data_IF_431621336676
#
_entry.id   IF_431621336676
#
_cell.length_a   1.000
_cell.length_b   1.000
_cell.length_c   1.000
_cell.angle_alpha   90.00
_cell.angle_beta   90.00
_cell.angle_gamma   90.00
#
_symmetry.space_group_name_H-M   'P 1'
#
loop_
_entity.id
_entity.type
_entity.pdbx_description
1 polymer ?
#
# COMPACT_ATOMS: atom_id res chain seq x y z
N UNK A 1 10.56 -0.49 -8.95
CA UNK A 1 9.25 0.13 -8.31
C UNK A 1 8.16 -1.29 -8.56
N UNK A 2 7.25 -0.99 -7.62
CA UNK A 2 6.64 -2.02 -6.85
C UNK A 2 5.43 -1.71 -7.96
N UNK A 3 4.45 -0.95 -7.94
CA UNK A 3 3.47 -0.54 -8.46
C UNK A 3 3.43 -0.65 -10.03
N UNK A 4 3.78 -0.96 -10.67
CA UNK A 4 4.22 -0.99 -12.20
C UNK A 4 4.30 -2.47 -12.88
N UNK A 5 3.83 -2.69 -14.27
CA UNK A 5 3.62 -3.71 -15.28
C UNK A 5 4.12 -3.67 -16.47
N UNK A 6 3.69 -5.76 -17.02
CA UNK A 6 4.48 -5.04 -18.69
C UNK A 6 3.55 -4.31 -19.24
N UNK A 7 3.63 -3.64 -19.95
CA UNK A 7 2.89 -3.09 -21.06
C UNK A 7 3.50 -3.32 -22.38
N UNK A 8 2.13 -3.46 -23.22
CA UNK A 8 2.09 -3.58 -24.55
C UNK A 8 2.24 -2.36 -25.28
N UNK A 9 3.01 -2.45 -26.12
CA UNK A 9 3.77 -1.72 -26.66
C UNK A 9 2.86 -1.73 -28.44
N UNK A 10 2.08 -1.84 -29.03
CA UNK A 10 1.79 -2.83 -29.66
C UNK A 10 2.50 -3.34 -30.68
N UNK A 11 3.32 -3.08 -32.14
CA UNK A 11 4.09 -3.60 -32.92
C UNK A 11 5.20 -3.67 -31.95
N UNK A 12 5.71 -3.36 -31.31
CA UNK A 12 7.11 -2.99 -30.52
C UNK A 12 7.04 -4.06 -29.51
N UNK A 13 8.38 -4.94 -28.90
CA UNK A 13 7.89 -5.86 -27.47
C UNK A 13 7.99 -5.15 -26.39
N UNK A 14 7.12 -6.36 -25.77
CA UNK A 14 6.50 -5.80 -24.08
C UNK A 14 7.77 -5.39 -23.51
N UNK A 15 7.80 -3.98 -22.49
CA UNK A 15 8.63 -3.40 -21.59
C UNK A 15 7.81 -3.42 -20.13
N UNK A 16 9.04 -3.61 -19.16
CA UNK A 16 8.33 -2.77 -17.93
C UNK A 16 7.66 -1.55 -17.82
N UNK A 17 6.89 -0.92 -17.40
CA UNK A 17 6.64 0.27 -17.17
C UNK A 17 6.17 1.06 -15.58
N UNK A 18 6.46 1.93 -15.33
CA UNK A 18 5.77 2.47 -14.08
C UNK A 18 4.35 2.80 -13.91
N UNK A 19 4.02 2.13 -13.04
CA UNK A 19 2.14 3.41 -12.26
C UNK A 19 2.93 5.05 -12.29
N UNK A 20 1.16 5.32 -12.63
CA UNK A 20 1.05 6.23 -12.25
C UNK A 20 2.00 7.10 -11.00
N UNK A 21 2.55 8.01 -11.11
CA UNK A 21 2.96 8.55 -9.84
C UNK A 21 2.59 9.34 -9.27
N UNK A 22 1.09 10.15 -9.85
CA UNK A 22 0.11 11.20 -9.65
C UNK A 22 -0.76 10.38 -8.55
N UNK A 23 -1.22 9.10 -8.56
CA UNK A 23 -2.52 8.39 -7.98
C UNK A 23 -1.32 8.01 -6.26
N UNK A 24 -0.38 7.15 -6.90
CA UNK A 24 0.50 6.90 -5.25
C UNK A 24 0.60 8.16 -4.30
N UNK A 25 0.80 9.34 -5.23
CA UNK A 25 1.37 10.78 -4.12
C UNK A 25 0.30 11.32 -3.47
N UNK A 26 -1.21 10.98 -4.07
CA UNK A 26 -2.47 11.61 -3.80
C UNK A 26 -2.80 10.77 -2.87
N UNK A 27 -2.87 9.18 -2.94
CA UNK A 27 -3.36 8.66 -2.00
C UNK A 27 -2.28 8.78 -0.61
N UNK A 28 -1.46 9.16 -0.94
CA UNK A 28 -0.45 8.76 0.34
C UNK A 28 -1.11 10.20 1.18
N UNK A 29 -0.92 11.36 0.54
CA UNK A 29 -1.24 12.67 0.83
C UNK A 29 -2.69 12.81 1.93
N UNK A 30 -3.51 12.33 1.00
CA UNK A 30 -5.12 11.26 2.04
C UNK A 30 -4.48 11.01 3.29
N UNK A 31 -3.61 9.68 2.74
CA UNK A 31 -3.35 8.98 4.06
C UNK A 31 -2.42 9.82 5.59
N UNK A 32 -1.77 10.97 4.95
CA UNK A 32 -1.14 11.60 6.00
C UNK A 32 -1.81 12.65 6.21
N UNK A 33 -3.20 13.49 5.71
CA UNK A 33 -4.35 14.23 5.91
C UNK A 33 -5.46 13.25 7.00
N UNK A 34 -5.29 11.51 6.79
CA UNK A 34 -6.26 11.10 8.12
C UNK A 34 -4.87 10.73 9.60
N UNK A 35 -3.81 11.07 9.31
CA UNK A 35 -3.11 11.12 10.44
C UNK A 35 -2.85 9.46 11.05
N UNK A 36 -2.78 8.77 9.59
CA UNK A 36 -2.59 7.27 9.43
C UNK A 36 -0.95 6.93 9.06
N UNK A 37 -0.48 8.15 8.43
CA UNK A 37 1.12 7.90 8.27
C UNK A 37 1.76 9.39 8.32
N UNK A 38 3.07 9.50 8.94
CA UNK A 38 3.83 10.76 9.03
C UNK A 38 5.10 11.10 7.95
N UNK A 39 5.16 11.90 7.89
CA UNK A 39 7.03 12.55 6.93
C UNK A 39 7.63 12.09 7.92
N UNK A 40 8.88 11.64 7.79
CA UNK A 40 9.89 11.56 8.41
C UNK A 40 10.90 11.69 7.21
N UNK A 41 12.52 12.06 8.11
CA UNK A 41 13.43 12.63 7.13
C UNK A 41 13.56 11.53 6.31
N UNK A 42 13.85 11.47 4.86
CA UNK A 42 14.32 10.55 3.67
C UNK A 42 12.74 9.58 3.48
N UNK A 43 11.71 9.69 4.20
CA UNK A 43 10.46 9.24 3.50
C UNK A 43 9.05 9.58 4.48
N UNK A 44 8.67 8.22 4.63
CA UNK A 44 6.97 8.18 5.43
C UNK A 44 7.37 6.77 6.06
N UNK A 45 6.52 7.28 7.58
CA UNK A 45 6.54 5.77 8.40
C UNK A 45 4.82 5.62 8.71
N UNK A 46 4.91 4.57 8.92
CA UNK A 46 3.33 4.83 9.68
C UNK A 46 3.33 4.87 10.73
N UNK A 47 2.40 5.64 11.46
CA UNK A 47 2.25 6.19 12.76
C UNK A 47 1.53 4.94 13.70
N UNK A 48 1.49 4.99 14.94
CA UNK A 48 1.04 3.89 16.07
C UNK A 48 -0.47 4.24 15.86
N UNK A 49 -0.85 5.04 15.28
CA UNK A 49 -2.45 4.88 14.80
C UNK A 49 -2.97 4.27 13.50
N UNK A 50 -2.16 4.59 12.73
CA UNK A 50 -2.17 3.37 11.59
C UNK A 50 -1.74 1.70 12.04
N UNK A 51 -1.12 1.85 12.79
CA UNK A 51 -0.44 0.58 12.99
C UNK A 51 -1.87 -0.61 13.62
N UNK A 52 -2.72 0.36 14.49
CA UNK A 52 -3.51 -0.13 15.46
C UNK A 52 -4.80 -0.51 14.56
N UNK A 53 -4.71 0.55 13.48
CA UNK A 53 -6.17 0.32 12.61
C UNK A 53 -6.03 -0.85 11.85
N UNK A 54 -4.98 -1.30 11.36
CA UNK A 54 -4.19 -2.57 10.29
C UNK A 54 -4.27 -3.75 11.24
N UNK A 55 -3.81 -3.39 12.58
CA UNK A 55 -3.51 -4.70 13.78
C UNK A 55 -5.41 -5.10 13.87
N UNK A 56 -5.96 -4.23 13.75
CA UNK A 56 -7.57 -4.10 14.39
C UNK A 56 -8.32 -4.90 13.23
N UNK A 57 -8.38 -4.45 11.88
CA UNK A 57 -8.93 -4.89 10.54
C UNK A 57 -8.46 -6.34 10.34
N UNK A 58 -7.03 -6.74 10.44
CA UNK A 58 -6.30 -7.88 10.40
C UNK A 58 -6.91 -9.05 11.42
N UNK A 59 -7.18 -8.78 12.72
CA UNK A 59 -8.09 -9.43 13.76
C UNK A 59 -8.87 -10.26 13.68
N UNK A 60 -9.67 -9.07 12.72
CA UNK A 60 -11.26 -9.10 11.66
C UNK A 60 -10.77 -10.49 10.95
N UNK A 61 -10.30 -10.05 10.08
CA UNK A 61 -10.06 -11.08 9.26
C UNK A 61 -9.35 -12.59 9.43
N UNK A 62 -8.51 -12.66 10.28
CA UNK A 62 -7.78 -13.82 11.06
C UNK A 62 -9.40 -14.84 11.42
N UNK A 63 -10.25 -13.96 12.23
CA UNK A 63 -11.50 -14.47 12.51
C UNK A 63 -12.47 -15.54 12.24
N UNK A 64 -11.95 -14.80 10.27
CA UNK A 64 -12.76 -15.34 9.47
C UNK A 64 -12.37 -17.27 8.88
N UNK A 65 -11.00 -17.09 8.77
CA UNK A 65 -10.23 -18.30 8.57
C UNK A 65 -9.81 -19.33 9.08
N UNK A 66 -10.38 -20.16 9.71
CA UNK A 66 -10.34 -20.87 10.79
C UNK A 66 -8.78 -22.08 10.40
N UNK A 67 -8.06 -21.89 9.42
CA UNK A 67 -6.96 -22.09 9.29
C UNK A 67 -5.89 -21.41 10.33
N UNK A 68 -6.32 -20.26 10.39
CA UNK A 68 -5.44 -19.70 11.28
C UNK A 68 -5.20 -19.00 12.79
N UNK A 69 -6.27 -19.64 13.30
CA UNK A 69 -5.96 -19.96 14.62
C UNK A 69 -5.34 -20.37 15.19
N UNK A 70 -4.14 -21.11 14.70
CA UNK A 70 -2.92 -21.60 15.17
C UNK A 70 -2.18 -20.49 15.01
N UNK A 71 -1.75 -19.42 14.46
CA UNK A 71 -0.72 -18.57 15.14
C UNK A 71 -1.38 -17.20 14.54
#
# INVERSE_FOLDING_TARGET
THYGGKKDRGSSPEKFKRGSGAIIRGALHQLEAAGLIEKVEGGRAVTPKGRSFLDNASAGVKAEIPELAKY
#
